data_IF_262537809325
#
_entry.id   IF_262537809325
#
_cell.length_a   1.000
_cell.length_b   1.000
_cell.length_c   1.000
_cell.angle_alpha   90.00
_cell.angle_beta   90.00
_cell.angle_gamma   90.00
#
_symmetry.space_group_name_H-M   'P 1'
#
loop_
_entity.id
_entity.type
_entity.pdbx_description
1 polymer ?
#
# COMPACT_ATOMS: atom_id res chain seq x y z
N UNK A 1 16.01 3.62 -3.08
CA UNK A 1 14.76 2.67 -3.30
C UNK A 1 14.02 2.78 -1.85
N UNK A 2 13.27 2.42 -1.15
CA UNK A 2 12.46 1.79 0.20
C UNK A 2 11.75 0.35 0.11
N UNK A 3 12.04 -0.69 0.57
CA UNK A 3 11.62 -1.62 0.84
C UNK A 3 10.40 -1.77 1.92
N UNK A 4 9.07 -2.08 1.87
CA UNK A 4 7.89 -2.01 2.56
C UNK A 4 7.27 -3.34 2.98
N UNK A 5 7.76 -3.93 3.78
CA UNK A 5 6.78 -4.58 4.13
C UNK A 5 5.39 -4.15 4.92
N UNK A 6 4.55 -5.49 4.37
CA UNK A 6 3.20 -5.44 4.50
C UNK A 6 2.18 -6.48 5.44
N UNK A 7 1.42 -5.54 6.32
CA UNK A 7 0.13 -6.33 7.04
C UNK A 7 -0.51 -5.86 7.01
N UNK A 8 -1.46 -6.80 6.10
CA UNK A 8 -3.24 -6.86 5.96
C UNK A 8 -3.86 -7.53 7.68
N UNK A 9 -5.17 -6.21 7.95
CA UNK A 9 -5.21 -6.90 9.05
C UNK A 9 -6.97 -7.15 8.68
N UNK A 10 -7.15 -7.98 9.29
CA UNK A 10 -8.82 -8.71 9.25
C UNK A 10 -9.34 -9.50 10.73
N UNK A 11 -10.84 -9.06 11.43
CA UNK A 11 -10.95 -9.71 12.44
C UNK A 11 -9.60 -9.35 13.14
N UNK A 12 -8.84 -8.36 13.10
CA UNK A 12 -7.47 -8.23 14.67
C UNK A 12 -6.38 -9.22 14.51
N UNK A 13 -6.51 -9.63 13.19
CA UNK A 13 -4.90 -10.94 12.34
C UNK A 13 -4.34 -10.35 11.27
N UNK A 14 -3.73 -11.09 11.58
CA UNK A 14 -2.30 -11.17 9.75
C UNK A 14 -3.06 -11.58 9.15
N UNK A 15 -3.40 -11.64 8.11
CA UNK A 15 -4.03 -11.81 6.89
C UNK A 15 -3.32 -12.02 5.90
N UNK A 16 -3.56 -13.00 4.42
CA UNK A 16 -3.40 -12.41 3.06
C UNK A 16 -4.70 -12.55 2.15
N UNK A 17 -5.28 -12.06 1.53
CA UNK A 17 -5.86 -12.54 0.89
C UNK A 17 -5.00 -13.06 -1.09
N UNK A 18 -5.67 -13.49 -2.14
CA UNK A 18 -5.48 -13.92 -3.14
C UNK A 18 -6.00 -12.82 -3.97
N UNK A 19 -5.25 -12.00 -4.92
CA UNK A 19 -6.21 -11.13 -5.78
C UNK A 19 -7.50 -9.98 -5.01
N UNK A 20 -7.35 -9.78 -3.81
CA UNK A 20 -8.19 -9.00 -3.40
C UNK A 20 -8.96 -10.06 -2.99
N UNK A 21 -9.52 -11.53 -3.18
CA UNK A 21 -10.66 -11.95 -3.04
C UNK A 21 -10.33 -12.95 -1.27
N UNK A 22 -11.67 -12.09 -0.95
CA UNK A 22 -11.91 -11.75 1.06
C UNK A 22 -12.29 -13.46 1.27
N UNK A 23 -13.11 -14.59 0.35
CA UNK A 23 -13.28 -16.16 0.09
C UNK A 23 -11.57 -16.82 0.64
N UNK A 24 -10.51 -15.91 -0.05
CA UNK A 24 -9.25 -17.09 -0.16
C UNK A 24 -8.25 -16.40 1.42
N UNK A 25 -9.16 -15.54 2.53
CA UNK A 25 -8.48 -14.55 3.15
C UNK A 25 -7.99 -16.13 4.34
N UNK A 26 -6.34 -15.87 4.99
CA UNK A 26 -5.93 -16.77 5.17
C UNK A 26 -4.74 -16.47 6.55
N UNK A 27 -4.95 -16.58 7.53
CA UNK A 27 -3.82 -16.05 8.35
C UNK A 27 -2.63 -16.68 8.22
N UNK A 28 -1.22 -15.15 8.27
CA UNK A 28 -0.07 -15.55 7.73
C UNK A 28 0.49 -15.14 9.04
N UNK A 29 0.08 -14.77 10.43
CA UNK A 29 1.23 -14.81 11.30
C UNK A 29 0.08 -14.65 12.59
N UNK A 30 0.67 -14.47 13.92
CA UNK A 30 -0.02 -14.62 14.85
C UNK A 30 -0.57 -13.44 15.31
N UNK A 31 0.47 -12.24 15.44
CA UNK A 31 0.35 -11.23 16.24
C UNK A 31 0.88 -10.22 15.32
N UNK A 32 0.12 -9.20 14.99
CA UNK A 32 0.53 -8.30 14.51
C UNK A 32 2.07 -7.50 14.49
N UNK A 33 2.09 -7.30 15.99
CA UNK A 33 2.97 -6.34 17.21
C UNK A 33 4.34 -7.13 16.31
N UNK A 34 4.10 -8.72 16.70
CA UNK A 34 5.60 -9.61 16.54
C UNK A 34 5.67 -9.30 15.40
N UNK A 35 4.93 -9.01 14.41
CA UNK A 35 4.94 -9.22 13.31
C UNK A 35 5.92 -7.79 13.06
N UNK A 36 5.36 -6.48 13.64
CA UNK A 36 5.76 -5.44 12.69
C UNK A 36 7.16 -5.19 13.54
N UNK A 37 7.72 -5.57 14.56
CA UNK A 37 8.53 -5.86 15.27
C UNK A 37 10.09 -6.52 14.60
N UNK A 38 9.43 -7.95 13.78
CA UNK A 38 10.67 -8.57 13.02
C UNK A 38 10.45 -7.84 11.42
N UNK A 39 9.92 -6.78 11.04
CA UNK A 39 10.09 -5.95 10.41
C UNK A 39 10.84 -4.82 10.21
N UNK A 40 10.97 -4.84 11.65
CA UNK A 40 11.55 -3.13 12.19
C UNK A 40 13.54 -4.08 12.24
N UNK A 41 13.72 -4.99 13.47
CA UNK A 41 14.85 -5.79 13.31
C UNK A 41 15.37 -6.27 12.02
N UNK A 42 14.78 -6.40 10.64
CA UNK A 42 15.16 -6.27 9.59
C UNK A 42 15.74 -5.58 8.59
N UNK A 43 15.26 -4.12 9.43
CA UNK A 43 16.27 -2.73 8.66
C UNK A 43 14.56 -2.01 8.43
N UNK A 44 13.39 -2.63 7.96
CA UNK A 44 12.06 -1.61 7.89
C UNK A 44 12.04 -0.40 8.04
N UNK A 45 11.73 0.55 7.55
CA UNK A 45 11.34 1.92 7.89
C UNK A 45 10.54 2.37 7.73
N UNK A 46 9.52 1.67 7.10
CA UNK A 46 8.61 1.82 6.74
C UNK A 46 7.32 0.68 7.03
N UNK A 47 6.08 0.38 7.48
CA UNK A 47 5.70 -0.74 7.11
C UNK A 47 4.22 -0.41 6.77
N UNK A 48 3.50 -1.40 5.79
CA UNK A 48 2.45 -0.77 5.53
C UNK A 48 1.45 -1.62 5.88
N UNK A 49 0.45 -1.06 6.19
CA UNK A 49 -0.82 -1.70 6.90
C UNK A 49 -2.12 -1.08 6.30
N UNK A 50 -2.63 -2.17 5.75
CA UNK A 50 -4.20 -2.50 5.40
C UNK A 50 -5.48 -2.76 5.96
N UNK A 51 -6.22 -1.81 6.60
CA UNK A 51 -7.57 -2.54 7.18
C UNK A 51 -8.72 -3.39 5.77
N UNK A 52 -8.58 -4.16 6.10
CA UNK A 52 -9.59 -4.81 4.83
C UNK A 52 -10.72 -4.79 5.31
N UNK A 53 -11.43 -5.38 6.74
CA UNK A 53 -12.98 -4.91 7.42
C UNK A 53 -12.85 -3.36 6.82
N UNK A 54 -12.44 -2.58 6.95
CA UNK A 54 -12.60 -0.96 6.75
C UNK A 54 -13.01 -0.79 5.57
N UNK A 55 -11.93 -1.57 4.56
CA UNK A 55 -12.33 -1.36 2.72
C UNK A 55 -13.40 -2.04 2.81
N UNK A 56 -13.79 -3.15 3.65
CA UNK A 56 -14.86 -4.10 3.17
C UNK A 56 -16.23 -3.11 3.16
N UNK A 57 -16.19 -2.82 4.26
CA UNK A 57 -17.62 -2.38 5.26
C UNK A 57 -17.72 -0.54 5.76
N UNK A 58 -16.33 -0.37 5.72
CA UNK A 58 -16.09 1.02 6.81
C UNK A 58 -15.83 0.61 8.02
N UNK A 59 -16.22 0.01 9.14
CA UNK A 59 -15.81 -1.00 10.05
C UNK A 59 -14.54 -0.22 10.55
N UNK A 60 -14.52 0.13 11.71
CA UNK A 60 -12.79 0.72 12.43
C UNK A 60 -12.30 -0.61 13.46
N UNK A 61 -12.75 -1.83 13.28
CA UNK A 61 -12.07 -2.92 14.10
C UNK A 61 -10.74 -3.34 14.67
N UNK A 62 -10.52 -2.28 13.52
CA UNK A 62 -8.40 -2.75 13.63
C UNK A 62 -7.73 -2.12 14.14
N UNK A 63 -8.15 -0.57 13.91
CA UNK A 63 -7.86 0.49 14.50
C UNK A 63 -6.83 0.21 15.80
N UNK A 64 -7.90 -0.32 17.02
CA UNK A 64 -7.02 -0.62 18.28
C UNK A 64 -5.60 -1.33 18.14
N UNK A 65 -5.65 -2.28 17.05
CA UNK A 65 -4.66 -3.15 16.62
C UNK A 65 -3.80 -2.35 15.83
N UNK A 66 -3.67 -1.29 14.89
CA UNK A 66 -2.83 -0.96 14.29
C UNK A 66 -1.95 0.26 15.21
N UNK A 67 -2.99 0.92 16.33
CA UNK A 67 -2.36 2.06 17.49
C UNK A 67 -1.58 0.89 18.45
N UNK A 68 -2.11 -0.20 18.82
CA UNK A 68 -1.02 -0.93 19.32
C UNK A 68 0.30 -1.19 18.64
N UNK A 69 0.27 -1.83 17.33
CA UNK A 69 1.71 -2.32 16.68
C UNK A 69 2.08 -0.56 16.61
N UNK A 70 1.87 0.48 16.04
CA UNK A 70 3.10 1.68 16.42
C UNK A 70 3.43 2.35 18.05
N UNK A 71 2.66 1.91 18.97
CA UNK A 71 3.09 2.34 20.21
C UNK A 71 3.74 1.31 21.02
N UNK A 72 3.62 0.38 20.68
CA UNK A 72 4.88 -1.00 21.51
C UNK A 72 5.82 -1.37 20.59
N UNK A 73 5.48 -1.39 19.09
CA UNK A 73 7.61 -1.22 18.43
C UNK A 73 7.81 0.16 17.77
N UNK A 74 7.18 1.21 18.14
CA UNK A 74 7.81 2.40 17.56
C UNK A 74 7.51 2.61 15.83
N UNK A 75 7.26 1.34 15.80
CA UNK A 75 7.02 1.09 13.63
C UNK A 75 6.40 2.80 13.10
N UNK A 76 7.25 3.23 12.51
CA UNK A 76 6.52 4.50 10.79
C UNK A 76 5.62 3.18 10.35
N UNK A 77 4.52 3.40 9.98
CA UNK A 77 3.58 2.68 9.25
C UNK A 77 2.83 3.96 8.43
N UNK A 78 2.45 3.26 7.09
CA UNK A 78 1.15 3.96 6.50
C UNK A 78 -0.19 3.00 6.81
N UNK A 79 -1.17 3.46 6.76
CA UNK A 79 -2.87 2.68 6.75
C UNK A 79 -3.71 3.18 5.18
N UNK A 80 -4.21 1.92 5.03
CA UNK A 80 -5.08 2.42 3.76
C UNK A 80 -6.24 1.67 4.42
N UNK A 81 -7.19 1.36 4.09
CA UNK A 81 -8.62 0.54 3.84
C UNK A 81 -9.68 1.78 4.37
N UNK A 82 -10.41 1.84 3.89
CA UNK A 82 -11.75 2.67 4.47
C UNK A 82 -11.59 4.25 4.36
N UNK A 83 -11.07 4.98 4.05
CA UNK A 83 -10.73 6.15 4.12
C UNK A 83 -11.70 7.09 2.75
N UNK A 84 -12.62 7.51 3.42
CA UNK A 84 -13.20 8.27 2.54
C UNK A 84 -13.77 9.59 3.08
N UNK A 85 -13.38 10.01 4.22
CA UNK A 85 -13.58 11.45 4.29
C UNK A 85 -12.27 12.04 4.86
N UNK A 86 -12.26 13.63 5.11
CA UNK A 86 -11.71 13.96 5.78
C UNK A 86 -12.01 13.99 7.15
N UNK A 87 -12.99 13.51 7.99
CA UNK A 87 -12.72 12.68 9.55
C UNK A 87 -12.23 11.35 9.34
N UNK A 88 -12.25 10.56 8.50
CA UNK A 88 -11.29 9.39 8.62
C UNK A 88 -9.77 9.54 8.30
N UNK A 89 -9.39 10.91 7.60
CA UNK A 89 -8.14 11.09 7.77
C UNK A 89 -7.75 11.55 8.70
N UNK A 90 -8.54 12.43 9.21
CA UNK A 90 -8.18 12.53 11.16
C UNK A 90 -8.25 11.85 12.07
N UNK A 91 -9.04 11.03 11.76
CA UNK A 91 -9.15 9.21 13.17
C UNK A 91 -8.05 8.77 12.77
N UNK A 92 -7.75 8.53 11.52
CA UNK A 92 -5.92 7.42 10.97
C UNK A 92 -4.98 8.29 11.93
N UNK A 93 -5.01 9.25 11.46
CA UNK A 93 -3.22 10.31 11.93
C UNK A 93 -4.00 9.97 13.06
N UNK A 94 -4.34 10.28 14.11
CA UNK A 94 -4.60 10.22 15.45
C UNK A 94 -4.08 8.82 15.95
N UNK A 95 -4.23 7.76 15.41
CA UNK A 95 -3.92 6.58 15.43
C UNK A 95 -1.96 6.64 15.56
N UNK A 96 -1.38 7.53 15.25
CA UNK A 96 0.14 7.59 15.17
C UNK A 96 0.65 7.26 13.99
N UNK A 97 -0.27 6.54 12.59
CA UNK A 97 0.33 6.61 11.45
C UNK A 97 0.94 7.76 11.42
N UNK A 98 1.80 7.30 10.35
CA UNK A 98 3.19 8.51 9.14
C UNK A 98 2.35 9.22 7.97
N UNK A 99 1.75 8.15 7.52
CA UNK A 99 0.65 8.55 6.21
C UNK A 99 -0.72 7.43 6.20
N UNK A 100 -1.37 8.38 5.64
CA UNK A 100 -2.91 7.67 4.97
C UNK A 100 -3.21 7.46 4.13
N UNK A 101 -3.68 6.32 3.44
CA UNK A 101 -3.89 5.66 1.53
C UNK A 101 -4.98 6.03 1.56
N UNK A 102 -5.62 6.95 0.71
CA UNK A 102 -6.57 6.76 0.35
C UNK A 102 -6.45 6.48 -1.41
N UNK A 103 -7.62 5.39 -1.42
CA UNK A 103 -7.83 4.33 -2.71
C UNK A 103 -9.39 4.74 -3.33
N UNK A 104 -10.35 3.90 -3.32
CA UNK A 104 -11.35 4.27 -3.72
C UNK A 104 -12.04 5.47 -4.00
N UNK A 105 -11.87 6.46 -2.71
CA UNK A 105 -11.99 7.74 -2.66
C UNK A 105 -11.89 8.55 -3.60
N UNK A 106 -10.22 8.21 -3.98
CA UNK A 106 -10.08 9.19 -5.07
C UNK A 106 -10.22 9.52 -5.90
N UNK A 107 -11.11 8.17 -6.57
CA UNK A 107 -11.45 8.13 -7.79
C UNK A 107 -13.03 9.08 -7.80
N UNK A 108 -13.88 8.39 -6.60
CA UNK A 108 -15.04 9.22 -6.58
C UNK A 108 -15.14 10.86 -6.28
N UNK A 109 -14.50 11.03 -5.51
CA UNK A 109 -14.03 12.66 -4.83
C UNK A 109 -12.66 13.06 -4.80
N UNK A 110 -12.13 13.75 -6.19
CA UNK A 110 -10.54 14.62 -6.44
C UNK A 110 -10.52 15.82 -5.38
N UNK A 111 -11.56 16.60 -5.38
CA UNK A 111 -11.56 17.36 -4.28
C UNK A 111 -11.55 17.47 -2.91
N UNK A 112 -11.66 15.85 -2.58
CA UNK A 112 -11.78 15.80 -0.58
C UNK A 112 -10.25 15.48 -0.55
N UNK A 113 -9.33 14.46 -1.49
CA UNK A 113 -8.30 14.11 -2.40
C UNK A 113 -7.39 15.68 -1.98
N UNK A 114 -7.83 17.02 -3.07
CA UNK A 114 -7.33 18.11 -2.90
C UNK A 114 -6.88 18.96 -1.46
N UNK A 115 -8.12 18.60 -0.93
CA UNK A 115 -8.66 19.08 0.52
C UNK A 115 -7.64 18.48 1.38
N UNK A 116 -7.65 17.58 1.03
CA UNK A 116 -6.61 16.44 2.44
C UNK A 116 -5.03 16.52 2.10
N UNK A 117 -4.67 16.63 0.80
CA UNK A 117 -3.31 17.26 0.54
C UNK A 117 -2.94 18.53 0.85
N UNK A 118 -3.65 19.48 1.04
CA UNK A 118 -3.33 21.21 1.34
C UNK A 118 -3.12 20.84 2.34
N UNK A 119 -4.12 20.17 3.34
CA UNK A 119 -3.90 20.11 4.99
C UNK A 119 -2.59 19.40 5.39
N UNK A 120 -2.60 18.25 4.67
CA UNK A 120 -1.79 17.00 5.70
C UNK A 120 -0.03 16.92 4.56
N UNK A 121 -0.33 17.55 3.23
CA UNK A 121 0.60 17.47 2.28
C UNK A 121 1.28 16.02 2.57
N UNK A 122 2.70 15.42 2.51
CA UNK A 122 3.21 14.37 2.10
C UNK A 122 2.50 13.49 3.10
N UNK A 123 1.94 13.50 4.09
CA UNK A 123 1.20 12.19 4.93
C UNK A 123 -0.03 12.10 3.73
N UNK A 124 -0.57 12.59 2.82
CA UNK A 124 -1.01 11.84 1.86
C UNK A 124 -0.83 11.09 0.87
N UNK A 125 -1.01 9.31 1.18
CA UNK A 125 -0.62 8.48 -0.32
C UNK A 125 -1.77 8.40 -1.51
N UNK A 126 -1.58 8.39 -2.21
CA UNK A 126 -2.87 7.72 -3.54
C UNK A 126 -3.04 6.37 -3.42
N UNK A 127 -3.65 5.34 -3.40
CA UNK A 127 -3.57 3.86 -3.62
C UNK A 127 -4.29 3.76 -5.31
N UNK A 128 -3.58 3.58 -6.15
CA UNK A 128 -4.07 3.33 -7.40
C UNK A 128 -3.77 1.41 -7.47
N UNK A 129 -5.02 0.79 -8.05
CA UNK A 129 -5.03 -0.37 -7.91
C UNK A 129 -5.37 -0.80 -9.17
N UNK A 130 -5.25 -1.35 -10.02
CA UNK A 130 -5.40 -1.50 -11.25
C UNK A 130 -5.47 -3.21 -11.84
N UNK A 131 -6.23 -3.46 -13.13
CA UNK A 131 -6.49 -4.41 -13.18
C UNK A 131 -6.47 -4.18 -15.19
N UNK A 132 -5.23 -4.49 -15.34
CA UNK A 132 -4.92 -4.29 -17.18
C UNK A 132 -4.56 -2.43 -16.76
N UNK A 133 -4.90 -1.72 -18.05
CA UNK A 133 -5.14 -0.48 -17.63
C UNK A 133 -6.15 0.14 -16.54
N UNK A 134 -7.20 -0.09 -16.30
CA UNK A 134 -8.55 0.54 -15.69
C UNK A 134 -7.61 0.19 -14.19
N UNK A 135 -7.95 1.45 -13.50
CA UNK A 135 -8.35 1.50 -11.91
C UNK A 135 -9.57 0.83 -11.20
N UNK A 136 -8.93 -0.04 -10.68
CA UNK A 136 -10.32 -0.72 -9.74
C UNK A 136 -11.01 -0.02 -8.50
N UNK A 137 -12.06 0.04 -7.94
CA UNK A 137 -12.65 0.21 -6.40
C UNK A 137 -13.14 -0.54 -6.05
N UNK A 138 -13.88 -0.08 -4.68
CA UNK A 138 -14.73 -0.81 -3.60
C UNK A 138 -13.81 -2.37 -3.69
N UNK A 139 -12.50 -2.56 -3.19
CA UNK A 139 -11.88 -3.66 -2.88
C UNK A 139 -11.27 -4.22 -3.90
N UNK A 140 -11.60 -3.84 -5.27
CA UNK A 140 -11.41 -3.95 -6.39
C UNK A 140 -12.59 -4.49 -7.11
N UNK A 141 -13.57 -4.63 -6.75
CA UNK A 141 -14.86 -4.88 -7.25
C UNK A 141 -15.54 -3.83 -8.11
N UNK A 142 -15.58 -3.03 -8.34
CA UNK A 142 -15.77 -1.77 -9.15
C UNK A 142 -14.60 -1.48 -10.22
N UNK A 143 -15.12 -1.31 -11.18
CA UNK A 143 -14.34 -0.86 -12.60
C UNK A 143 -14.96 0.77 -12.56
N UNK A 144 -14.11 1.54 -12.44
CA UNK A 144 -13.62 2.79 -12.89
C UNK A 144 -13.77 3.65 -13.93
N UNK A 145 -13.35 2.63 -14.86
CA UNK A 145 -13.10 3.24 -16.39
C UNK A 145 -12.33 4.15 -16.68
N UNK A 146 -11.42 4.82 -15.57
CA UNK A 146 -10.06 5.60 -15.61
C UNK A 146 -9.03 4.46 -15.90
N UNK A 147 -8.26 5.15 -17.17
CA UNK A 147 -6.98 4.78 -17.31
C UNK A 147 -5.91 5.05 -16.32
N UNK A 148 -5.31 4.07 -15.42
CA UNK A 148 -4.67 4.25 -14.33
C UNK A 148 -3.28 5.63 -14.59
N UNK A 149 -2.69 5.73 -15.69
CA UNK A 149 -1.75 6.50 -15.91
C UNK A 149 -2.39 8.13 -15.60
N UNK A 150 -3.68 8.36 -16.63
CA UNK A 150 -4.76 9.55 -16.62
C UNK A 150 -4.87 9.86 -14.92
N UNK A 151 -5.25 9.03 -14.42
CA UNK A 151 -5.79 8.70 -13.01
C UNK A 151 -4.45 9.48 -11.92
N UNK A 152 -3.16 8.78 -11.81
CA UNK A 152 -2.23 9.65 -11.86
C UNK A 152 -1.71 11.17 -12.26
N UNK A 153 -1.68 11.16 -13.37
CA UNK A 153 -1.37 12.77 -13.96
C UNK A 153 -2.30 13.29 -13.25
N UNK A 154 -3.86 13.19 -13.18
CA UNK A 154 -4.62 14.23 -12.56
C UNK A 154 -4.53 14.29 -10.77
N UNK A 155 -3.86 12.80 -10.09
CA UNK A 155 -3.29 13.19 -8.61
C UNK A 155 -2.53 13.97 -8.66
N UNK A 156 -1.53 13.68 -8.99
CA UNK A 156 -0.34 14.60 -9.50
C UNK A 156 -0.42 16.31 -9.51
N UNK A 157 -1.51 16.26 -10.60
CA UNK A 157 -1.93 17.68 -10.70
C UNK A 157 -2.62 18.34 -9.93
N UNK A 158 -3.21 17.69 -8.39
CA UNK A 158 -4.13 18.02 -7.12
C UNK A 158 -3.13 17.90 -6.34
N UNK A 159 -1.71 18.09 -6.53
CA UNK A 159 -0.61 17.78 -5.54
C UNK A 159 -0.31 16.82 -4.74
N UNK A 160 -0.76 15.76 -5.14
CA UNK A 160 -0.30 13.92 -4.45
C UNK A 160 1.22 13.84 -4.78
N UNK A 161 1.72 13.49 -4.03
CA UNK A 161 3.44 13.48 -4.02
C UNK A 161 3.79 12.15 -3.89
N UNK A 162 2.73 11.33 -3.66
CA UNK A 162 3.53 9.79 -2.77
C UNK A 162 1.96 9.03 -3.85
N UNK A 163 2.30 8.04 -4.40
CA UNK A 163 1.44 7.01 -5.32
C UNK A 163 1.98 5.83 -5.01
N UNK A 164 1.21 4.70 -4.66
CA UNK A 164 1.33 3.24 -4.72
C UNK A 164 0.21 2.93 -5.74
N UNK A 165 1.16 1.90 -6.63
CA UNK A 165 0.57 1.34 -7.74
C UNK A 165 0.75 -0.31 -7.57
N UNK A 166 -0.72 -0.85 -7.28
CA UNK A 166 -0.70 -2.05 -7.35
C UNK A 166 -1.69 -3.40 -8.72
N UNK A 167 -0.12 -3.89 -9.33
CA UNK A 167 -1.09 -4.70 -10.59
C UNK A 167 -1.76 -6.07 -9.16
N UNK A 168 -3.13 -5.47 -9.89
CA UNK A 168 -4.02 -6.82 -9.10
C UNK A 168 -3.76 -8.12 -9.70
N UNK A 169 -3.61 -8.23 -10.84
CA UNK A 169 -3.61 -9.57 -11.65
C UNK A 169 -1.88 -10.52 -10.96
N UNK A 170 -1.00 -9.32 -10.67
CA UNK A 170 0.04 -9.83 -9.93
C UNK A 170 -0.24 -10.14 -8.67
N UNK A 171 -0.49 -9.09 -7.63
CA UNK A 171 -0.95 -9.42 -6.53
C UNK A 171 -1.26 -10.85 -5.76
N UNK A 172 -0.18 -11.54 -5.06
CA UNK A 172 0.07 -12.55 -4.16
C UNK A 172 0.71 -13.52 -5.08
N UNK A 173 0.58 -13.50 -6.36
CA UNK A 173 1.00 -14.09 -7.49
C UNK A 173 2.46 -14.83 -7.07
N UNK A 174 3.42 -13.98 -6.41
CA UNK A 174 5.03 -14.08 -6.54
C UNK A 174 5.60 -14.45 -8.01
N UNK A 175 4.82 -13.48 -8.52
CA UNK A 175 5.23 -13.90 -10.29
C UNK A 175 6.06 -12.41 -10.70
N UNK A 176 6.47 -11.74 -9.83
CA UNK A 176 7.07 -10.59 -10.38
C UNK A 176 6.39 -9.16 -10.48
N UNK A 177 6.73 -7.97 -10.25
CA UNK A 177 5.77 -6.72 -10.77
C UNK A 177 5.81 -6.58 -11.92
N UNK A 178 4.97 -5.93 -12.61
CA UNK A 178 4.73 -5.19 -13.76
C UNK A 178 5.24 -4.22 -14.38
N UNK A 179 6.77 -4.59 -14.61
CA UNK A 179 7.54 -3.29 -14.94
C UNK A 179 7.02 -2.68 -16.08
N UNK A 180 6.03 -2.98 -17.35
CA UNK A 180 6.11 -2.16 -18.43
C UNK A 180 4.84 -1.27 -17.37
N UNK A 181 3.79 -1.45 -17.13
CA UNK A 181 3.13 -0.66 -16.01
C UNK A 181 3.84 0.27 -15.44
N UNK A 182 4.87 0.21 -14.50
CA UNK A 182 5.54 0.95 -13.89
C UNK A 182 6.78 1.54 -14.87
N UNK A 183 7.16 1.33 -15.73
CA UNK A 183 8.00 2.54 -17.00
C UNK A 183 6.88 3.29 -17.25
N UNK A 184 5.75 3.06 -17.93
CA UNK A 184 4.83 3.89 -18.75
C UNK A 184 4.21 5.09 -17.37
N UNK A 185 4.22 4.66 -15.99
CA UNK A 185 3.67 5.38 -15.15
C UNK A 185 4.67 5.69 -14.55
N UNK A 186 6.40 5.45 -14.53
CA UNK A 186 7.24 6.78 -14.05
C UNK A 186 7.57 7.50 -15.15
N UNK A 187 7.35 7.31 -16.47
CA UNK A 187 7.42 8.21 -17.57
C UNK A 187 6.44 9.48 -17.90
N UNK A 188 5.33 9.11 -17.01
CA UNK A 188 4.04 10.00 -17.06
C UNK A 188 4.20 10.73 -15.40
N UNK A 189 4.72 10.64 -14.56
CA UNK A 189 4.45 11.51 -13.39
C UNK A 189 5.71 11.68 -13.12
N UNK A 190 6.08 12.89 -11.99
CA UNK A 190 7.13 12.62 -10.80
C UNK A 190 7.25 12.75 -9.64
N UNK A 191 6.18 12.33 -9.15
CA UNK A 191 6.28 11.82 -7.85
C UNK A 191 6.72 10.47 -7.12
N UNK A 192 6.94 10.19 -6.18
CA UNK A 192 7.39 9.45 -5.39
C UNK A 192 5.91 7.86 -6.22
N UNK A 193 6.81 6.58 -6.80
CA UNK A 193 5.86 5.82 -7.04
C UNK A 193 6.89 4.52 -6.35
N UNK A 194 5.42 3.85 -5.61
CA UNK A 194 5.72 2.15 -4.53
C UNK A 194 5.11 1.17 -5.67
N UNK A 195 5.93 0.78 -6.19
CA UNK A 195 5.38 -0.32 -6.57
C UNK A 195 4.34 -1.41 -5.69
N UNK A 196 3.42 -1.86 -6.31
CA UNK A 196 2.77 -2.73 -5.07
C UNK A 196 2.26 -4.63 -6.35
N UNK A 197 2.01 -5.78 -5.84
CA UNK A 197 1.77 -6.63 -6.38
C UNK A 197 2.65 -7.31 -7.35
N UNK A 198 3.12 -8.58 -7.07
CA UNK A 198 4.04 -9.91 -7.26
C UNK A 198 5.25 -9.59 -7.16
N UNK A 199 5.94 -8.44 -6.37
CA UNK A 199 7.50 -8.32 -5.50
C UNK A 199 7.61 -9.64 -4.85
N UNK A 200 8.73 -9.91 -5.53
CA UNK A 200 9.06 -11.95 -4.78
C UNK A 200 10.73 -12.13 -4.80
N UNK A 201 11.10 -11.32 -5.63
CA UNK A 201 12.64 -11.52 -5.77
C UNK A 201 13.59 -10.62 -5.38
N UNK A 202 14.86 -10.89 -5.01
CA UNK A 202 15.67 -9.66 -5.18
C UNK A 202 16.21 -9.16 -6.44
N UNK A 203 15.93 -9.76 -7.59
CA UNK A 203 16.09 -9.68 -9.22
C UNK A 203 14.87 -8.53 -8.93
N UNK A 204 13.66 -8.94 -8.81
CA UNK A 204 12.73 -7.92 -8.38
C UNK A 204 12.71 -6.50 -8.06
N UNK A 205 13.85 -6.20 -7.00
CA UNK A 205 14.03 -5.48 -5.78
C UNK A 205 15.37 -4.16 -7.37
N UNK A 206 15.75 -4.75 -7.56
CA UNK A 206 17.14 -4.60 -8.33
C UNK A 206 16.65 -3.89 -9.81
N UNK A 207 15.65 -4.71 -10.30
CA UNK A 207 14.69 -4.27 -11.65
C UNK A 207 14.15 -2.66 -11.39
N UNK A 208 13.50 -2.66 -10.07
CA UNK A 208 12.71 -2.01 -9.50
C UNK A 208 13.80 -0.73 -9.73
N UNK A 209 14.15 -0.47 -8.47
CA UNK A 209 15.57 0.40 -8.49
C UNK A 209 16.20 0.90 -9.50
N UNK A 210 16.57 0.24 -10.71
CA UNK A 210 17.19 0.83 -11.93
C UNK A 210 15.95 0.81 -13.05
N UNK A 211 14.74 0.66 -12.73
CA UNK A 211 13.30 1.55 -13.18
C UNK A 211 13.07 3.36 -12.79
N UNK A 212 13.99 3.28 -11.39
CA UNK A 212 13.55 4.46 -10.38
C UNK A 212 12.76 5.01 -10.06
N UNK A 213 11.94 3.45 -9.62
CA UNK A 213 11.00 3.64 -8.63
C UNK A 213 11.61 3.41 -7.17
N UNK A 214 10.37 4.73 -6.48
CA UNK A 214 10.83 5.06 -5.33
C UNK A 214 10.68 3.87 -3.92
N UNK A 215 9.68 2.59 -3.98
CA UNK A 215 9.22 2.12 -3.49
C UNK A 215 8.82 0.79 -3.56
N UNK A 216 8.86 -0.32 -3.16
CA UNK A 216 8.24 -1.37 -3.35
C UNK A 216 7.66 -2.12 -2.04
N UNK A 217 6.12 -2.46 -1.98
CA UNK A 217 5.30 -3.14 -1.00
C UNK A 217 5.93 -4.51 -1.49
N UNK A 218 6.49 -5.49 0.01
CA UNK A 218 6.43 -6.45 -0.08
C UNK A 218 5.72 -7.50 0.70
N UNK A 219 4.90 -8.16 0.50
CA UNK A 219 4.18 -9.04 1.44
C UNK A 219 4.08 -10.45 1.62
N UNK A 220 3.54 -11.16 0.90
CA UNK A 220 3.97 -12.55 0.73
C UNK A 220 4.78 -12.96 0.35
N UNK A 221 5.55 -12.64 -0.16
CA UNK A 221 6.83 -12.83 -0.38
C UNK A 221 7.77 -13.33 1.02
N UNK A 222 7.54 -11.80 1.89
CA UNK A 222 8.02 -12.04 3.03
C UNK A 222 7.58 -12.89 4.20
N UNK A 223 6.56 -13.48 4.01
CA UNK A 223 5.47 -14.35 5.06
C UNK A 223 6.11 -15.66 4.76
N UNK A 224 6.32 -15.99 2.81
CA UNK A 224 6.41 -17.62 2.93
C UNK A 224 8.01 -17.98 2.83
N UNK A 225 9.25 -16.61 3.15
CA UNK A 225 10.65 -16.44 3.00
C UNK A 225 10.96 -16.61 1.39
N UNK A 226 9.65 -16.16 0.85
CA UNK A 226 10.76 -16.29 -0.77
C UNK A 226 11.51 -15.12 -0.80
N UNK A 227 11.67 -14.36 -0.37
CA UNK A 227 12.21 -12.86 -0.25
C UNK A 227 12.74 -12.60 1.04
N UNK A 228 14.08 -13.03 1.40
CA UNK A 228 14.48 -12.17 2.58
C UNK A 228 14.99 -10.79 2.81
N UNK A 229 14.27 -9.58 3.73
CA UNK A 229 13.46 -8.57 3.68
C UNK A 229 14.91 -8.06 4.06
N UNK A 230 15.85 -8.88 4.77
CA UNK A 230 17.05 -7.70 5.37
C UNK A 230 17.66 -7.62 3.87
N UNK A 231 18.07 -8.69 3.41
CA UNK A 231 18.77 -8.86 2.09
C UNK A 231 17.94 -7.77 1.01
N UNK A 232 16.95 -7.65 0.84
CA UNK A 232 15.89 -6.98 0.10
C UNK A 232 16.20 -5.45 0.25
N UNK A 233 15.95 -4.96 1.22
CA UNK A 233 16.85 -3.89 2.11
C UNK A 233 17.80 -3.50 1.72
N UNK A 234 18.97 -4.30 1.87
CA UNK A 234 20.34 -3.98 1.47
C UNK A 234 20.37 -4.19 -0.12
N UNK A 235 19.61 -4.51 -1.03
CA UNK A 235 19.76 -4.48 -2.18
C UNK A 235 19.24 -3.10 -2.45
N UNK A 236 18.06 -2.97 -1.92
CA UNK A 236 17.57 -1.34 -2.31
C UNK A 236 17.99 -0.01 -2.05
N UNK A 237 19.35 -0.69 -1.53
CA UNK A 237 20.32 1.06 -0.81
C UNK A 237 21.06 1.60 -1.85
#
# INVERSE_FOLDING_TARGET
MRVIPAIDLKDGQCVRLQKGDYGTAHKVAENPVETAQRFLDAGAELVHMVDLDAAKDGSHANYGVVEQVIRETGATAELGGGIRSMQDVETVLALGVSRVIIGSAAVRDPEFVAEAVKKYGDRIVVGIDAKSETVRTDGWLGDSGENYIAFAERMESIGVRHIIFTDIDKDGMLAGPNFDQLAALRASVSCEIIASGGVSTLADIAGLKKLGIDGAIAGKAVYTGTLDLAKAISEAK
#
